data_IF_146008552316
#
_entry.id   IF_146008552316
#
_cell.length_a   1.000
_cell.length_b   1.000
_cell.length_c   1.000
_cell.angle_alpha   90.00
_cell.angle_beta   90.00
_cell.angle_gamma   90.00
#
_symmetry.space_group_name_H-M   'P 1'
#
loop_
_entity.id
_entity.type
_entity.pdbx_description
1 polymer ?
#
# COMPACT_ATOMS: atom_id res chain seq x y z
N UNK A 1 5.32 -0.23 -3.46
CA UNK A 1 3.92 -0.34 -3.68
C UNK A 1 4.11 0.65 -5.33
N UNK A 2 3.32 -0.23 -6.17
CA UNK A 2 3.32 0.46 -7.62
C UNK A 2 2.04 1.22 -8.18
N UNK A 3 2.37 1.92 -9.44
CA UNK A 3 0.59 2.03 -10.07
C UNK A 3 0.19 0.76 -10.49
N UNK A 4 -1.24 1.15 -10.74
CA UNK A 4 -2.05 -0.05 -11.38
C UNK A 4 -1.66 -0.02 -12.89
N UNK A 5 -1.58 -1.14 -13.33
CA UNK A 5 -1.17 -1.98 -14.72
C UNK A 5 0.44 -2.45 -14.69
N UNK A 6 1.27 -1.86 -13.80
CA UNK A 6 2.57 -2.52 -13.88
C UNK A 6 2.79 -3.51 -13.38
N UNK A 7 1.80 -4.32 -13.22
CA UNK A 7 1.57 -5.69 -12.95
C UNK A 7 1.88 -6.80 -13.63
N UNK A 8 1.36 -6.16 -14.98
CA UNK A 8 1.88 -7.06 -16.57
C UNK A 8 2.98 -6.79 -17.03
N UNK A 9 4.19 -6.12 -16.46
CA UNK A 9 5.41 -5.38 -16.98
C UNK A 9 6.35 -6.06 -16.25
N UNK A 10 6.06 -6.42 -15.12
CA UNK A 10 6.71 -7.65 -13.63
C UNK A 10 6.02 -8.64 -14.69
N UNK A 11 5.66 -9.44 -15.50
CA UNK A 11 5.45 -11.05 -15.94
C UNK A 11 6.30 -11.01 -16.99
N UNK A 12 6.86 -9.66 -17.44
CA UNK A 12 7.42 -9.67 -18.72
C UNK A 12 8.96 -10.42 -18.55
N UNK A 13 9.11 -11.68 -19.02
CA UNK A 13 10.53 -12.41 -18.98
C UNK A 13 11.68 -11.93 -19.76
N UNK A 14 12.45 -11.66 -19.13
CA UNK A 14 13.81 -11.13 -19.65
C UNK A 14 14.26 -11.96 -20.34
N UNK A 15 14.96 -11.41 -21.90
CA UNK A 15 14.87 -12.11 -22.87
C UNK A 15 16.57 -12.57 -22.99
N UNK A 16 17.74 -11.95 -21.90
CA UNK A 16 19.06 -11.81 -21.91
C UNK A 16 19.37 -12.73 -20.09
N UNK A 17 18.35 -12.65 -19.40
CA UNK A 17 18.84 -13.10 -18.50
C UNK A 17 18.04 -14.24 -17.57
N UNK A 18 18.88 -15.45 -17.74
CA UNK A 18 17.53 -16.52 -18.00
C UNK A 18 16.52 -17.05 -18.46
N UNK A 19 15.86 -16.48 -18.66
CA UNK A 19 14.39 -16.62 -19.07
C UNK A 19 13.50 -16.39 -18.17
N UNK A 20 13.77 -16.11 -16.67
CA UNK A 20 13.12 -15.75 -15.67
C UNK A 20 12.29 -14.20 -15.58
N UNK A 21 11.26 -14.30 -15.17
CA UNK A 21 10.17 -13.11 -15.13
C UNK A 21 11.01 -12.15 -13.70
N UNK A 22 10.98 -10.87 -14.31
CA UNK A 22 11.40 -9.87 -13.00
C UNK A 22 10.54 -9.90 -11.76
N UNK A 23 9.13 -10.69 -11.72
CA UNK A 23 8.50 -10.75 -10.59
C UNK A 23 9.13 -12.28 -9.55
N UNK A 24 9.74 -12.94 -11.03
CA UNK A 24 10.32 -14.42 -10.45
C UNK A 24 11.21 -14.07 -9.78
N UNK A 25 12.20 -13.46 -10.60
CA UNK A 25 13.89 -12.98 -9.82
C UNK A 25 13.53 -12.26 -8.59
N UNK A 26 12.51 -11.41 -8.28
CA UNK A 26 12.33 -10.31 -7.14
C UNK A 26 11.95 -11.39 -6.13
N UNK A 27 11.32 -12.56 -6.48
CA UNK A 27 10.80 -13.12 -5.29
C UNK A 27 12.06 -14.37 -4.74
N UNK A 28 12.90 -14.56 -5.79
CA UNK A 28 14.44 -15.68 -5.14
C UNK A 28 14.66 -14.87 -4.65
N UNK A 29 15.08 -13.66 -4.91
CA UNK A 29 16.43 -12.62 -4.15
C UNK A 29 15.98 -11.82 -3.14
N UNK A 30 14.58 -11.84 -2.91
CA UNK A 30 13.76 -10.65 -1.49
C UNK A 30 12.42 -11.32 -1.22
N UNK A 31 12.98 -12.54 -0.37
CA UNK A 31 11.53 -13.20 0.11
C UNK A 31 10.57 -12.18 0.84
N UNK A 32 11.08 -11.23 1.34
CA UNK A 32 10.22 -10.41 2.20
C UNK A 32 10.09 -9.51 1.46
N UNK A 33 9.96 -9.15 0.25
CA UNK A 33 9.34 -7.73 -0.24
C UNK A 33 8.19 -8.56 -1.29
N UNK A 34 7.24 -6.99 -0.90
CA UNK A 34 5.63 -7.71 -1.44
C UNK A 34 5.34 -6.18 -2.39
N UNK A 35 4.59 -6.86 -3.36
CA UNK A 35 4.51 -5.54 -4.77
C UNK A 35 2.96 -5.54 -3.90
N UNK A 36 2.55 -3.99 -3.74
CA UNK A 36 1.05 -3.48 -3.96
C UNK A 36 0.87 -2.82 -5.10
N UNK A 37 -0.42 -2.65 -5.58
CA UNK A 37 -0.64 -2.15 -6.75
C UNK A 37 -1.63 -0.64 -6.00
N UNK A 38 -1.52 0.12 -6.35
CA UNK A 38 -2.68 1.04 -6.12
C UNK A 38 -3.12 2.15 -7.33
N UNK A 39 -4.24 2.61 -7.31
CA UNK A 39 -4.80 3.54 -8.30
C UNK A 39 -4.50 4.63 -8.22
N UNK A 40 -4.51 5.26 -7.04
CA UNK A 40 -3.81 6.23 -6.38
C UNK A 40 -2.50 7.06 -6.95
N UNK A 41 -2.02 6.25 -7.69
CA UNK A 41 -0.37 6.17 -7.50
C UNK A 41 0.01 6.80 -8.91
N UNK A 42 -1.65 6.31 -9.92
CA UNK A 42 -1.06 6.43 -11.37
C UNK A 42 -1.31 8.46 -11.69
N UNK A 43 -0.35 8.94 -12.03
CA UNK A 43 -0.53 10.54 -12.38
C UNK A 43 -0.45 11.10 -11.43
N UNK A 44 -0.22 10.90 -10.10
CA UNK A 44 -0.35 11.58 -8.60
C UNK A 44 1.22 12.07 -8.62
N UNK A 45 1.71 12.84 -9.31
CA UNK A 45 2.50 14.07 -9.69
C UNK A 45 2.39 14.66 -10.55
N UNK A 46 1.89 15.57 -10.98
CA UNK A 46 1.20 16.30 -12.09
C UNK A 46 1.17 15.59 -13.20
N UNK A 47 0.77 14.34 -13.09
CA UNK A 47 0.45 13.88 -14.29
C UNK A 47 1.31 12.41 -14.33
N UNK A 48 2.59 12.27 -13.75
CA UNK A 48 3.91 11.44 -13.68
C UNK A 48 3.19 10.50 -12.82
N UNK A 49 3.43 8.91 -13.38
CA UNK A 49 3.05 8.05 -12.03
C UNK A 49 4.25 8.09 -10.94
N UNK A 50 3.86 7.27 -10.20
CA UNK A 50 4.68 7.05 -8.28
C UNK A 50 4.64 5.61 -8.01
N UNK A 51 5.84 5.40 -7.40
CA UNK A 51 6.20 4.19 -7.19
C UNK A 51 6.65 4.83 -5.57
N UNK A 52 6.52 3.70 -4.42
CA UNK A 52 7.33 3.33 -2.80
C UNK A 52 7.82 2.63 -2.91
N UNK A 53 8.86 2.64 -2.31
CA UNK A 53 9.85 1.70 -1.43
C UNK A 53 9.86 1.71 -0.21
N UNK A 54 9.25 0.97 0.85
CA UNK A 54 9.43 1.21 2.44
C UNK A 54 9.73 0.12 2.99
N UNK A 55 10.67 -0.30 3.81
CA UNK A 55 10.43 -0.86 5.05
C UNK A 55 9.62 -1.56 5.96
N UNK A 56 8.81 -1.92 6.16
CA UNK A 56 7.29 -2.14 6.92
C UNK A 56 7.68 -2.48 8.46
N UNK A 57 8.84 -2.73 8.78
CA UNK A 57 9.53 -2.33 9.90
C UNK A 57 10.87 -2.52 10.00
N UNK A 58 11.64 -1.54 10.66
CA UNK A 58 12.71 -1.45 10.73
C UNK A 58 13.34 -1.64 12.37
N UNK A 59 14.07 -2.47 12.80
CA UNK A 59 14.57 -2.03 14.35
C UNK A 59 15.55 -1.89 14.81
N UNK A 60 15.67 0.22 14.97
CA UNK A 60 16.64 0.61 14.80
C UNK A 60 16.97 0.95 16.52
N UNK A 61 16.75 0.10 17.48
CA UNK A 61 16.80 0.51 18.77
C UNK A 61 15.25 1.16 19.77
N UNK A 62 14.73 1.24 18.87
CA UNK A 62 13.62 2.26 19.41
C UNK A 62 12.66 1.41 20.13
N UNK A 63 12.14 1.88 21.29
CA UNK A 63 11.34 1.14 22.45
C UNK A 63 10.11 1.52 21.93
N UNK A 64 9.46 2.28 21.12
CA UNK A 64 7.89 2.46 21.25
C UNK A 64 7.32 1.85 19.84
N UNK A 65 7.87 1.83 18.65
CA UNK A 65 7.18 1.11 17.84
C UNK A 65 8.21 0.92 16.55
N UNK A 66 8.63 -0.44 16.01
CA UNK A 66 9.27 -0.64 14.94
C UNK A 66 8.55 -0.42 13.46
N UNK A 67 7.27 0.23 13.51
CA UNK A 67 7.09 0.45 12.37
C UNK A 67 7.12 1.06 12.11
N UNK A 68 7.74 1.68 10.70
CA UNK A 68 8.24 2.47 9.55
C UNK A 68 6.91 3.51 9.03
N UNK A 69 5.56 2.91 9.22
CA UNK A 69 4.38 4.01 8.54
C UNK A 69 3.66 3.41 9.54
N UNK A 70 2.71 3.98 10.51
CA UNK A 70 2.04 3.61 11.87
C UNK A 70 0.72 3.98 11.12
N UNK A 71 -0.58 3.25 10.93
CA UNK A 71 -1.85 3.66 11.27
C UNK A 71 -2.93 3.76 12.26
N UNK A 72 -2.71 4.54 12.81
CA UNK A 72 -4.00 4.89 13.94
C UNK A 72 -5.40 5.42 13.34
N UNK A 73 -6.00 4.45 14.05
CA UNK A 73 -7.34 4.54 13.80
C UNK A 73 -8.11 5.03 15.00
N UNK A 74 -8.23 6.41 15.35
CA UNK A 74 -9.19 6.79 16.89
C UNK A 74 -10.50 6.60 16.70
N UNK A 75 -11.55 6.14 15.37
CA UNK A 75 -12.69 6.04 15.68
C UNK A 75 -12.65 4.87 14.15
N UNK A 76 -13.14 3.80 14.93
CA UNK A 76 -13.40 2.68 13.92
C UNK A 76 -14.89 2.85 13.41
N UNK A 77 -14.90 2.42 11.94
CA UNK A 77 -16.61 1.84 11.54
C UNK A 77 -17.46 1.48 12.26
N UNK A 78 -18.41 2.06 12.97
CA UNK A 78 -19.29 1.20 13.65
C UNK A 78 -20.79 1.77 13.13
N UNK A 79 -21.56 0.58 12.97
CA UNK A 79 -22.78 0.58 12.29
C UNK A 79 -23.77 0.96 13.85
N UNK A 80 -24.62 1.95 13.87
CA UNK A 80 -25.41 2.53 15.09
C UNK A 80 -26.52 2.13 15.39
N UNK A 81 -26.85 1.19 13.96
CA UNK A 81 -28.35 0.05 14.12
C UNK A 81 -28.85 0.06 12.82
N UNK A 82 -29.88 -0.24 12.56
CA UNK A 82 -30.88 -0.83 11.18
C UNK A 82 -32.67 -0.22 11.60
N UNK A 83 -32.91 0.38 11.65
CA UNK A 83 -34.34 0.26 11.33
C UNK A 83 -35.58 -0.19 10.27
N UNK A 84 -36.23 -0.67 10.92
CA UNK A 84 -37.15 -1.67 10.22
C UNK A 84 -38.39 -0.96 9.74
N UNK A 85 -38.58 -0.72 7.98
CA UNK A 85 -39.64 0.28 7.33
C UNK A 85 -40.45 -0.62 6.99
N UNK A 86 -41.93 -0.11 6.53
CA UNK A 86 -42.94 -1.25 6.18
C UNK A 86 -42.69 -1.77 4.77
N UNK A 87 -41.94 -0.86 3.75
CA UNK A 87 -41.07 -1.05 2.73
C UNK A 87 -39.64 -1.16 2.38
N UNK A 88 -39.02 -0.88 3.43
CA UNK A 88 -37.43 -1.07 3.19
C UNK A 88 -36.49 -1.11 4.93
N UNK A 89 -35.02 -1.39 4.94
CA UNK A 89 -33.96 -1.09 6.04
C UNK A 89 -33.71 0.00 5.52
N UNK A 90 -33.32 1.11 6.81
CA UNK A 90 -32.37 1.96 6.55
C UNK A 90 -31.51 1.35 8.12
N UNK A 91 -30.33 1.20 7.02
CA UNK A 91 -29.04 1.17 7.82
C UNK A 91 -28.26 2.40 8.13
N UNK A 92 -28.05 2.88 9.50
CA UNK A 92 -27.10 4.21 9.57
C UNK A 92 -25.71 3.52 10.17
N UNK A 93 -25.01 4.37 9.50
CA UNK A 93 -23.45 4.37 9.72
C UNK A 93 -22.65 5.54 10.28
N UNK A 94 -21.32 5.28 11.02
CA UNK A 94 -20.98 6.19 11.73
C UNK A 94 -20.00 6.61 10.58
N UNK A 95 -19.26 7.03 10.35
CA UNK A 95 -17.44 7.70 10.15
C UNK A 95 -16.56 7.03 10.56
N UNK A 96 -15.47 6.88 9.95
CA UNK A 96 -14.14 6.87 10.11
C UNK A 96 -13.21 7.39 10.53
N UNK A 97 -12.65 8.06 11.72
CA UNK A 97 -11.32 8.86 11.20
C UNK A 97 -9.78 7.99 11.56
N UNK A 98 -9.41 7.93 10.26
CA UNK A 98 -7.72 7.59 10.39
C UNK A 98 -6.40 8.19 9.96
N UNK A 99 -5.72 8.55 10.72
CA UNK A 99 -4.37 9.12 10.32
C UNK A 99 -3.69 7.67 9.83
N UNK A 100 -2.37 8.38 9.19
CA UNK A 100 -1.01 7.91 9.24
C UNK A 100 0.04 8.80 10.00
N UNK A 101 0.92 7.86 10.63
CA UNK A 101 2.02 8.88 11.20
C UNK A 101 3.69 7.73 10.41
N UNK A 102 4.34 9.04 10.04
CA UNK A 102 5.77 8.26 9.03
C UNK A 102 6.70 8.36 10.54
N UNK A 103 6.93 7.11 10.91
CA UNK A 103 7.79 7.53 11.91
C UNK A 103 9.21 7.60 12.03
N UNK A 104 10.12 6.68 10.22
CA UNK A 104 11.31 6.80 9.78
C UNK A 104 11.10 7.28 8.53
N UNK A 105 11.40 8.13 8.31
CA UNK A 105 11.48 8.90 6.95
C UNK A 105 12.64 8.17 5.95
N UNK A 106 13.54 8.32 6.54
CA UNK A 106 14.71 7.57 5.91
C UNK A 106 14.73 6.58 5.40
N UNK A 107 13.68 5.88 5.85
CA UNK A 107 13.14 4.25 5.45
C UNK A 107 12.31 3.87 3.98
N UNK A 108 11.80 5.12 3.51
CA UNK A 108 10.90 5.34 2.48
C UNK A 108 11.97 6.12 1.43
N UNK A 109 11.83 5.43 0.34
CA UNK A 109 12.07 5.68 -1.16
C UNK A 109 11.18 6.13 -2.33
N UNK A 110 11.07 7.53 -2.68
CA UNK A 110 9.91 7.57 -3.67
C UNK A 110 10.85 7.58 -5.16
N UNK A 111 9.73 6.93 -5.99
CA UNK A 111 10.59 7.67 -7.28
C UNK A 111 9.28 7.88 -8.11
N UNK A 112 9.80 8.83 -9.05
CA UNK A 112 8.67 9.73 -10.15
C UNK A 112 9.06 9.43 -11.69
N UNK A 113 7.86 9.31 -12.46
CA UNK A 113 8.36 9.46 -13.67
C UNK A 113 8.33 8.21 -14.36
N UNK A 114 8.04 7.08 -13.62
CA UNK A 114 7.89 5.50 -14.17
C UNK A 114 6.92 5.32 -15.02
#
# INVERSE_FOLDING_TARGET
MLPLGYRSVLNIANPVARGETVKQWVKENYPNLRFVFSPEFRGANGGANITYLFADSVDDGSTATKATLLQVVPVKYQLLGSENSIKGYLEDATNATAGIFVTRPWAITRLTGI
#
